data_IF_549981228456
#
_entry.id   IF_549981228456
#
_cell.length_a   1.000
_cell.length_b   1.000
_cell.length_c   1.000
_cell.angle_alpha   90.00
_cell.angle_beta   90.00
_cell.angle_gamma   90.00
#
_symmetry.space_group_name_H-M   'P 1'
#
loop_
_entity.id
_entity.type
_entity.pdbx_description
1 polymer ?
#
# COMPACT_ATOMS: atom_id res chain seq x y z
N UNK A 1 6.96 -7.33 -7.33
CA UNK A 1 7.15 -5.87 -6.93
C UNK A 1 7.88 -5.74 -8.02
N UNK A 2 7.64 -4.82 -9.16
CA UNK A 2 7.78 -4.51 -9.96
C UNK A 2 8.32 -3.23 -9.90
N UNK A 3 9.59 -2.60 -10.09
CA UNK A 3 9.75 -1.08 -10.05
C UNK A 3 9.84 -1.11 -11.04
N UNK A 4 8.97 0.34 -11.30
CA UNK A 4 8.57 0.47 -12.96
C UNK A 4 9.43 1.63 -12.87
N UNK A 5 10.21 1.42 -13.92
CA UNK A 5 11.51 2.62 -14.49
C UNK A 5 10.59 3.36 -15.82
N UNK A 6 10.38 5.02 -15.46
CA UNK A 6 9.99 5.75 -16.35
C UNK A 6 10.78 5.50 -17.85
N UNK A 7 9.66 5.10 -18.75
CA UNK A 7 10.81 5.21 -19.84
C UNK A 7 10.72 6.63 -20.47
N UNK A 8 11.76 7.22 -20.79
CA UNK A 8 11.80 8.29 -21.73
C UNK A 8 11.25 8.59 -22.87
N UNK A 9 11.07 7.60 -23.97
CA UNK A 9 9.99 7.23 -25.13
C UNK A 9 9.14 7.35 -24.57
N UNK A 10 8.26 7.05 -23.92
CA UNK A 10 6.86 7.17 -23.66
C UNK A 10 5.93 8.29 -24.79
N UNK A 11 4.95 8.26 -25.17
CA UNK A 11 4.99 9.32 -25.44
C UNK A 11 3.73 10.68 -24.94
N UNK A 12 3.28 10.45 -23.30
CA UNK A 12 3.10 11.15 -22.55
C UNK A 12 4.54 11.52 -21.75
N UNK A 13 5.36 11.15 -21.63
CA UNK A 13 6.37 11.84 -21.24
C UNK A 13 7.33 12.95 -22.07
N UNK A 14 7.03 12.77 -23.33
CA UNK A 14 7.93 13.40 -24.64
C UNK A 14 6.92 14.76 -24.95
N UNK A 15 5.92 14.58 -24.40
CA UNK A 15 4.28 15.36 -24.07
C UNK A 15 4.55 16.42 -23.31
N UNK A 16 4.80 16.12 -22.31
CA UNK A 16 5.19 16.88 -21.11
C UNK A 16 6.42 17.27 -21.15
N UNK A 17 7.96 16.98 -21.86
CA UNK A 17 8.65 17.72 -22.11
C UNK A 17 8.65 18.97 -23.25
N UNK A 18 8.05 18.48 -24.30
CA UNK A 18 7.74 19.23 -25.60
C UNK A 18 6.95 20.33 -25.09
N UNK A 19 5.86 20.43 -24.40
CA UNK A 19 4.43 21.01 -24.55
C UNK A 19 4.18 22.04 -22.92
N UNK A 20 4.72 21.20 -22.33
CA UNK A 20 4.53 21.96 -20.54
C UNK A 20 5.42 22.46 -20.27
N UNK A 21 6.86 21.72 -20.68
CA UNK A 21 8.33 22.77 -20.41
C UNK A 21 9.33 21.04 -19.46
N UNK A 22 10.21 22.09 -18.48
CA UNK A 22 11.03 20.74 -17.90
C UNK A 22 10.73 20.92 -16.95
N UNK A 23 10.00 22.28 -16.09
CA UNK A 23 9.30 22.17 -14.80
C UNK A 23 8.44 21.00 -14.65
N UNK A 24 7.56 21.13 -15.46
CA UNK A 24 6.29 20.36 -15.66
C UNK A 24 7.07 19.08 -15.43
N UNK A 25 7.66 18.65 -16.36
CA UNK A 25 8.45 17.24 -16.39
C UNK A 25 8.63 16.46 -15.68
N UNK A 26 9.79 17.89 -15.05
CA UNK A 26 10.77 17.16 -13.61
C UNK A 26 9.51 17.34 -12.03
N UNK A 27 8.89 17.97 -11.97
CA UNK A 27 7.42 17.75 -11.08
C UNK A 27 7.02 16.16 -11.50
N UNK A 28 6.32 16.37 -12.64
CA UNK A 28 5.83 14.81 -12.77
C UNK A 28 6.23 13.57 -12.64
N UNK A 29 7.35 13.17 -13.67
CA UNK A 29 8.49 12.51 -13.56
C UNK A 29 8.94 11.99 -11.80
N UNK A 30 9.63 12.81 -11.12
CA UNK A 30 9.45 13.05 -9.10
C UNK A 30 8.40 12.21 -8.87
N UNK A 31 7.49 12.41 -9.28
CA UNK A 31 6.05 12.06 -8.05
C UNK A 31 5.97 10.77 -8.87
N UNK A 32 5.61 10.21 -10.01
CA UNK A 32 5.65 8.66 -10.14
C UNK A 32 6.85 7.98 -10.08
N UNK A 33 8.55 8.84 -9.84
CA UNK A 33 9.34 8.11 -9.02
C UNK A 33 9.01 7.63 -7.71
N UNK A 34 8.92 8.55 -6.94
CA UNK A 34 7.99 8.84 -5.25
C UNK A 34 6.64 7.33 -5.36
N UNK A 35 5.84 8.01 -6.13
CA UNK A 35 5.30 6.49 -6.40
C UNK A 35 5.28 4.97 -6.21
N UNK A 36 6.20 4.93 -6.88
CA UNK A 36 7.32 3.51 -7.56
C UNK A 36 8.24 3.45 -6.11
N UNK A 37 8.44 3.85 -5.63
CA UNK A 37 9.58 3.38 -4.23
C UNK A 37 8.91 3.34 -3.17
N UNK A 38 7.08 4.15 -3.27
CA UNK A 38 6.64 3.51 -1.83
C UNK A 38 5.37 2.97 -2.57
N UNK A 39 5.01 2.59 -3.50
CA UNK A 39 4.01 1.41 -3.89
C UNK A 39 4.30 1.08 -5.63
N UNK A 40 5.20 0.14 -5.63
CA UNK A 40 5.61 -0.27 -7.16
C UNK A 40 4.52 -1.11 -7.54
N UNK A 41 3.50 -1.47 -6.47
CA UNK A 41 2.13 -2.20 -7.93
C UNK A 41 0.94 -1.16 -7.61
N UNK A 42 0.82 -0.14 -6.84
CA UNK A 42 -0.34 0.78 -7.97
C UNK A 42 -1.50 0.35 -6.68
N UNK A 43 -1.67 -0.74 -5.65
CA UNK A 43 -2.87 -1.56 -5.56
C UNK A 43 -3.36 -1.42 -4.00
N UNK A 44 -4.25 -0.71 -4.07
CA UNK A 44 -5.45 0.11 -2.57
C UNK A 44 -4.39 0.88 -1.90
N UNK A 45 -5.19 1.81 -1.03
CA UNK A 45 -5.02 2.51 0.44
C UNK A 45 -4.36 0.23 1.02
N UNK A 46 -3.50 1.20 1.44
CA UNK A 46 -2.79 -0.34 2.75
C UNK A 46 -3.77 -0.30 4.11
N UNK A 47 -4.98 -1.19 4.05
CA UNK A 47 -6.10 -1.21 4.85
C UNK A 47 -5.06 -1.85 6.05
N UNK A 48 -4.56 -0.65 7.04
CA UNK A 48 -4.71 -0.70 8.30
C UNK A 48 -5.25 -1.11 9.36
N UNK A 49 -4.76 -2.44 10.24
CA UNK A 49 -5.60 -2.55 11.29
C UNK A 49 -5.43 -1.33 12.12
N UNK A 50 -6.55 -0.87 12.89
CA UNK A 50 -6.48 0.01 13.78
C UNK A 50 -7.09 -0.44 15.26
N UNK A 51 -6.23 -0.01 16.09
CA UNK A 51 -6.41 -0.21 17.31
C UNK A 51 -7.63 0.82 17.64
N UNK A 52 -8.83 0.59 18.21
CA UNK A 52 -9.60 1.50 18.72
C UNK A 52 -9.60 2.11 19.98
N UNK A 53 -8.64 0.92 21.01
CA UNK A 53 -8.72 1.31 22.41
C UNK A 53 -7.44 2.28 22.61
N UNK A 54 -6.85 2.06 21.51
CA UNK A 54 -5.09 2.95 21.64
C UNK A 54 -5.39 4.02 21.00
N UNK A 55 -6.12 3.95 19.97
CA UNK A 55 -6.53 5.26 19.35
C UNK A 55 -5.30 5.49 18.24
N UNK A 56 -4.68 4.21 17.45
CA UNK A 56 -3.38 4.36 17.00
C UNK A 56 -3.74 3.20 15.47
N UNK A 57 -2.63 2.83 15.05
CA UNK A 57 -2.60 2.06 14.11
C UNK A 57 -2.46 0.91 15.12
N UNK A 58 -2.88 0.26 14.64
CA UNK A 58 -2.33 -1.72 15.52
C UNK A 58 -1.07 -1.73 15.04
N UNK A 59 -0.46 -2.85 16.03
CA UNK A 59 1.41 -3.44 16.08
C UNK A 59 0.18 -4.68 15.69
N UNK A 60 2.04 -4.77 15.02
CA UNK A 60 1.56 -6.86 14.60
C UNK A 60 1.43 -7.42 15.46
N UNK A 61 1.91 -7.33 17.21
CA UNK A 61 1.87 -8.70 18.24
C UNK A 61 0.47 -7.99 18.71
N UNK A 62 0.17 -6.96 18.38
CA UNK A 62 -1.91 -6.74 18.75
C UNK A 62 -2.58 -8.08 17.35
N UNK A 63 -2.45 -7.69 15.97
CA UNK A 63 -3.21 -8.14 15.26
C UNK A 63 -3.18 -9.96 15.56
N UNK A 64 -1.64 -10.57 15.94
CA UNK A 64 -1.77 -11.76 16.34
C UNK A 64 -2.50 -12.44 17.14
N UNK A 65 -2.22 -11.66 18.57
CA UNK A 65 -2.77 -12.09 19.59
C UNK A 65 -4.29 -11.96 19.13
N UNK A 66 -5.02 -11.20 18.60
CA UNK A 66 -6.83 -11.08 18.24
C UNK A 66 -6.46 -12.30 17.16
N UNK A 67 -5.93 -12.74 16.32
CA UNK A 67 -6.15 -13.82 15.67
C UNK A 67 -6.38 -15.10 16.78
N UNK A 68 -5.31 -15.00 17.19
CA UNK A 68 -5.00 -16.57 18.11
C UNK A 68 -6.20 -16.57 18.40
N UNK A 69 -6.30 -15.45 19.50
CA UNK A 69 -7.90 -14.97 20.28
C UNK A 69 -9.33 -15.79 19.40
N UNK A 70 -9.20 -15.34 18.50
CA UNK A 70 -10.19 -15.78 17.72
C UNK A 70 -10.20 -17.24 16.95
N UNK A 71 -9.01 -18.17 16.88
CA UNK A 71 -9.11 -19.34 16.21
C UNK A 71 -9.37 -20.35 17.85
N UNK A 72 -8.66 -19.75 19.16
CA UNK A 72 -9.26 -20.22 20.42
C UNK A 72 -10.80 -20.40 20.51
N UNK A 73 -11.40 -19.26 20.23
CA UNK A 73 -12.98 -19.80 20.38
C UNK A 73 -13.42 -20.24 19.42
N UNK A 74 -13.38 -20.27 18.00
CA UNK A 74 -13.58 -21.19 17.10
C UNK A 74 -13.17 -22.37 17.13
N UNK A 75 -12.51 -22.93 17.85
CA UNK A 75 -11.92 -24.59 18.45
C UNK A 75 -13.01 -24.93 19.42
N UNK A 76 -12.95 -24.04 20.61
CA UNK A 76 -13.96 -24.03 21.33
C UNK A 76 -16.15 -24.54 21.14
N UNK A 77 -16.00 -23.70 19.86
CA UNK A 77 -17.01 -23.64 19.23
C UNK A 77 -17.54 -24.54 18.60
N UNK A 78 -16.42 -25.34 17.89
CA UNK A 78 -16.68 -27.01 17.13
C UNK A 78 -16.68 -27.84 18.32
N UNK A 79 -15.73 -28.03 19.13
CA UNK A 79 -15.53 -28.94 20.40
C UNK A 79 -17.38 -28.92 21.29
N UNK A 80 -18.38 -28.02 21.29
CA UNK A 80 -19.40 -27.89 21.86
C UNK A 80 -20.60 -28.41 20.84
N UNK A 81 -19.99 -28.39 19.90
CA UNK A 81 -21.13 -28.87 18.58
C UNK A 81 -20.90 -30.34 18.14
N UNK A 82 -19.64 -31.38 18.90
CA UNK A 82 -19.69 -32.48 19.07
C UNK A 82 -20.41 -33.46 20.14
#
# INVERSE_FOLDING_TARGET
MTMEVIDEEDDKIKYLKQECGDEVYEAVTKALEELNEYNPNGQCPILELWNRNERRKAKLVEGIAQILKQWKQQQKRYRRRL
#
